data_IF_053392830791
#
_entry.id   IF_053392830791
#
_cell.length_a   1.000
_cell.length_b   1.000
_cell.length_c   1.000
_cell.angle_alpha   90.00
_cell.angle_beta   90.00
_cell.angle_gamma   90.00
#
_symmetry.space_group_name_H-M   'P 1'
#
loop_
_entity.id
_entity.type
_entity.pdbx_description
1 polymer ?
#
# COMPACT_ATOMS: atom_id res chain seq x y z
N UNK A 1 14.33 8.92 2.70
CA UNK A 1 12.56 8.81 2.39
C UNK A 1 12.41 8.06 4.19
N UNK A 2 11.42 8.76 4.93
CA UNK A 2 11.13 7.87 6.33
C UNK A 2 9.45 7.67 6.19
N UNK A 3 8.95 6.39 6.63
CA UNK A 3 8.03 5.93 6.70
C UNK A 3 6.78 6.54 7.83
N UNK A 4 5.65 7.19 7.90
CA UNK A 4 4.66 7.61 8.55
C UNK A 4 4.48 6.35 9.50
N UNK A 5 4.62 6.61 10.67
CA UNK A 5 4.02 6.10 12.01
C UNK A 5 2.42 5.84 11.55
N UNK A 6 1.48 4.44 11.67
CA UNK A 6 0.35 3.98 11.15
C UNK A 6 -0.27 5.04 12.19
N UNK A 7 -0.43 4.95 13.70
CA UNK A 7 -0.94 5.67 14.57
C UNK A 7 -1.47 6.92 14.09
N UNK A 8 -0.75 7.52 13.51
CA UNK A 8 -0.97 9.04 12.85
C UNK A 8 -1.68 9.48 11.45
N UNK A 9 -1.96 8.42 10.99
CA UNK A 9 -2.78 8.41 9.55
C UNK A 9 -4.62 8.91 9.54
N UNK A 10 -4.82 9.37 8.69
CA UNK A 10 -6.49 9.94 8.88
C UNK A 10 -7.10 8.43 9.40
N UNK A 11 -8.29 8.02 9.52
CA UNK A 11 -9.20 6.89 9.39
C UNK A 11 -9.43 6.18 8.34
N UNK A 12 -9.41 7.34 7.46
CA UNK A 12 -9.88 6.77 6.00
C UNK A 12 -8.62 6.34 5.53
N UNK A 13 -7.48 6.84 5.70
CA UNK A 13 -6.08 5.87 5.43
C UNK A 13 -5.87 5.01 6.07
N UNK A 14 -6.23 4.65 6.74
CA UNK A 14 -5.98 3.47 8.06
C UNK A 14 -6.86 2.19 7.72
N UNK A 15 -8.08 2.38 7.22
CA UNK A 15 -8.91 1.54 7.10
C UNK A 15 -8.44 0.92 5.34
N UNK A 16 -8.00 1.90 4.87
CA UNK A 16 -7.58 1.43 3.23
C UNK A 16 -6.43 0.78 3.64
N UNK A 17 -5.76 0.90 4.49
CA UNK A 17 -3.89 0.33 4.66
C UNK A 17 -4.18 -1.30 5.61
N UNK A 18 -5.47 -0.93 6.05
CA UNK A 18 -5.35 -2.24 7.36
C UNK A 18 -5.41 -3.56 6.82
N UNK A 19 -5.57 -4.12 5.58
CA UNK A 19 -6.13 -5.12 5.09
C UNK A 19 -4.43 -5.84 4.55
N UNK A 20 -3.75 -4.74 4.34
CA UNK A 20 -2.01 -4.89 3.73
C UNK A 20 -1.48 -5.01 5.26
N UNK A 21 -1.82 -4.38 6.24
CA UNK A 21 -1.02 -4.62 7.55
C UNK A 21 -1.18 -6.12 8.33
N UNK A 22 -2.53 -6.35 7.78
CA UNK A 22 -2.55 -7.57 8.73
C UNK A 22 -2.47 -8.56 7.76
N UNK A 23 -2.29 -8.82 6.45
CA UNK A 23 -1.43 -10.02 5.06
C UNK A 23 0.06 -9.38 5.67
N UNK A 24 0.66 -8.44 5.93
CA UNK A 24 2.11 -8.53 6.03
C UNK A 24 2.26 -8.92 7.54
N UNK A 25 1.80 -8.74 8.49
CA UNK A 25 1.72 -9.07 9.91
C UNK A 25 1.54 -10.93 9.89
N UNK A 26 1.16 -11.25 9.21
CA UNK A 26 0.76 -12.72 8.90
C UNK A 26 1.85 -13.07 8.19
N UNK A 27 2.38 -12.40 7.52
CA UNK A 27 3.46 -13.33 6.42
C UNK A 27 4.88 -12.94 6.52
N UNK A 28 4.89 -12.05 7.80
CA UNK A 28 6.23 -11.52 8.19
C UNK A 28 6.54 -10.52 8.12
N UNK A 29 5.51 -9.73 7.13
CA UNK A 29 6.98 -8.55 5.39
C UNK A 29 6.27 -7.26 6.26
N UNK A 30 7.61 -6.83 5.92
CA UNK A 30 7.89 -5.16 6.25
C UNK A 30 7.31 -4.80 5.35
N UNK A 31 5.81 -3.65 5.92
CA UNK A 31 5.43 -2.62 5.10
C UNK A 31 5.35 -1.53 5.73
N UNK A 32 5.46 -0.42 4.94
CA UNK A 32 5.85 1.05 4.69
C UNK A 32 4.80 1.73 4.03
N UNK A 33 4.66 2.92 4.51
CA UNK A 33 3.49 3.85 3.59
C UNK A 33 4.52 5.01 3.24
N UNK A 34 4.95 5.05 2.13
CA UNK A 34 5.76 6.72 1.51
C UNK A 34 4.98 7.12 0.68
N UNK A 35 5.55 8.42 0.45
CA UNK A 35 5.48 9.25 -1.24
C UNK A 35 4.60 10.01 -0.51
N UNK A 36 3.34 10.49 -1.87
CA UNK A 36 2.34 11.12 -1.73
C UNK A 36 1.49 11.71 -1.09
N UNK A 37 1.13 10.25 -0.35
CA UNK A 37 0.30 10.28 0.86
C UNK A 37 0.73 11.24 2.13
N UNK A 38 1.84 10.88 2.42
CA UNK A 38 2.70 11.49 3.26
C UNK A 38 2.75 12.76 3.00
N UNK A 39 2.90 13.12 2.02
CA UNK A 39 3.02 14.20 1.78
C UNK A 39 1.57 15.04 1.33
N UNK A 40 0.62 14.66 1.22
CA UNK A 40 -0.73 15.15 0.98
C UNK A 40 -1.40 15.66 2.56
N UNK A 41 -1.01 14.96 3.54
CA UNK A 41 -1.33 14.31 4.53
C UNK A 41 -0.86 16.04 5.28
N UNK A 42 0.70 16.28 5.05
CA UNK A 42 1.27 17.57 5.75
C UNK A 42 0.76 18.73 5.36
N UNK A 43 0.31 18.79 4.03
CA UNK A 43 -0.49 19.78 3.45
C UNK A 43 -2.14 19.80 3.44
N UNK A 44 -2.75 18.82 4.33
CA UNK A 44 -3.75 19.04 4.65
C UNK A 44 -5.06 18.53 3.59
N UNK A 45 -4.75 17.84 2.63
CA UNK A 45 -5.15 17.67 1.01
C UNK A 45 -5.92 16.20 1.83
N UNK A 46 -6.35 15.95 0.84
CA UNK A 46 -7.44 14.87 1.17
C UNK A 46 -6.33 13.63 0.21
N UNK A 47 -6.58 12.21 0.77
CA UNK A 47 -5.65 11.14 0.16
C UNK A 47 -6.58 10.16 -0.86
N UNK A 48 -5.97 10.18 -2.10
CA UNK A 48 -7.01 9.53 -2.98
C UNK A 48 -5.92 8.30 -3.57
N UNK A 49 -4.27 8.35 -3.36
CA UNK A 49 -3.53 7.49 -3.81
C UNK A 49 -2.91 6.79 -2.79
N UNK A 50 -2.55 5.47 -2.08
CA UNK A 50 -1.89 5.36 -1.00
C UNK A 50 -0.42 4.92 -1.50
N UNK A 51 0.24 4.78 -1.65
CA UNK A 51 1.85 3.95 -1.79
C UNK A 51 2.13 2.77 -0.69
N UNK A 52 2.49 2.12 -0.87
CA UNK A 52 2.86 1.11 -0.11
C UNK A 52 4.11 0.17 -0.56
N UNK A 53 5.10 0.29 0.37
CA UNK A 53 6.25 -0.62 -0.15
C UNK A 53 6.67 -1.79 0.75
N UNK A 54 6.59 -2.77 0.19
CA UNK A 54 7.14 -3.99 1.15
C UNK A 54 8.00 -4.30 0.92
N UNK A 55 8.71 -4.82 2.43
CA UNK A 55 10.35 -5.90 1.67
C UNK A 55 9.87 -7.30 1.06
N UNK A 56 9.25 -7.86 0.14
CA UNK A 56 9.29 -8.83 -0.47
C UNK A 56 8.89 -8.77 -1.64
N UNK A 57 8.23 -9.26 -2.42
CA UNK A 57 7.75 -9.49 -3.58
C UNK A 57 6.66 -8.67 -3.67
N UNK A 58 6.33 -7.36 -3.88
CA UNK A 58 4.84 -6.62 -4.07
C UNK A 58 4.08 -7.55 -4.95
N UNK A 59 4.42 -8.59 -6.27
CA UNK A 59 3.46 -8.87 -6.93
C UNK A 59 2.99 -9.78 -6.48
N UNK A 60 3.20 -10.24 -5.88
CA UNK A 60 2.47 -11.54 -4.72
C UNK A 60 2.11 -11.41 -3.86
N UNK A 61 2.24 -10.23 -3.00
CA UNK A 61 1.69 -9.86 -2.31
C UNK A 61 0.40 -8.57 -2.63
N UNK A 62 0.68 -8.55 -3.77
CA UNK A 62 -0.86 -7.56 -3.99
C UNK A 62 -1.31 -8.30 -4.50
N UNK A 63 -1.84 -9.57 -5.25
CA UNK A 63 -2.54 -10.29 -5.80
C UNK A 63 -3.14 -11.40 -4.89
N UNK A 64 -2.59 -11.84 -3.63
CA UNK A 64 -3.29 -11.83 -2.34
C UNK A 64 -3.98 -11.05 -2.08
N UNK A 65 -3.18 -9.94 -1.64
CA UNK A 65 -4.21 -8.79 -0.76
C UNK A 65 -5.73 -8.85 -1.83
N UNK A 66 -5.50 -8.20 -3.59
CA UNK A 66 -6.31 -8.14 -4.24
C UNK A 66 -7.39 -9.14 -4.04
N UNK A 67 -7.08 -10.39 -3.86
CA UNK A 67 -8.03 -11.81 -3.70
C UNK A 67 -8.68 -11.23 -2.46
N UNK A 68 -7.86 -10.78 -0.99
CA UNK A 68 -8.70 -11.00 -0.12
C UNK A 68 -9.65 -9.80 0.06
N UNK A 69 -9.21 -8.59 -0.62
CA UNK A 69 -10.48 -7.44 -0.98
C UNK A 69 -11.42 -7.68 -2.02
N UNK A 70 -11.20 -8.95 -2.91
CA UNK A 70 -11.91 -8.27 -3.92
C UNK A 70 -11.83 -7.16 -4.92
N UNK A 71 -10.42 -6.80 -4.71
CA UNK A 71 -10.09 -5.92 -6.06
C UNK A 71 -9.55 -6.29 -7.26
N UNK A 72 -9.26 -5.56 -7.89
CA UNK A 72 -9.00 -5.91 -9.14
C UNK A 72 -7.78 -5.20 -9.09
N UNK A 73 -6.14 -6.02 -9.91
CA UNK A 73 -5.04 -5.82 -9.32
C UNK A 73 -4.46 -5.71 -10.87
N UNK A 74 -3.28 -4.82 -11.21
CA UNK A 74 -2.61 -4.84 -12.30
C UNK A 74 -1.03 -4.78 -11.89
N UNK A 75 -0.38 -5.58 -12.76
CA UNK A 75 0.76 -6.36 -12.12
C UNK A 75 1.98 -5.19 -12.86
N UNK A 76 2.60 -4.87 -12.68
CA UNK A 76 3.77 -4.23 -13.51
C UNK A 76 4.80 -4.93 -13.22
N UNK A 77 5.51 -5.83 -13.84
CA UNK A 77 6.27 -6.83 -13.64
C UNK A 77 7.78 -6.05 -13.88
N UNK A 78 7.82 -5.99 -15.21
CA UNK A 78 8.88 -5.07 -15.39
C UNK A 78 9.43 -4.19 -14.02
N UNK A 79 8.80 -3.82 -13.57
CA UNK A 79 9.09 -2.49 -11.95
C UNK A 79 8.72 -3.01 -10.80
N UNK A 80 8.52 -4.74 -10.65
CA UNK A 80 8.16 -4.89 -9.56
C UNK A 80 7.00 -3.98 -8.78
N UNK A 81 6.17 -3.70 -9.54
CA UNK A 81 4.70 -2.36 -8.71
C UNK A 81 3.74 -3.23 -9.02
N UNK A 82 3.17 -3.12 -8.36
CA UNK A 82 1.31 -3.39 -8.24
C UNK A 82 0.62 -2.42 -8.25
N UNK A 83 -0.74 -2.67 -8.62
CA UNK A 83 -2.18 -1.34 -8.63
C UNK A 83 -3.18 -2.28 -8.22
N UNK A 84 -3.47 -2.13 -7.06
CA UNK A 84 -5.27 -2.29 -6.44
C UNK A 84 -5.85 -1.32 -6.67
N UNK A 85 -7.11 -1.52 -7.31
CA UNK A 85 -8.32 -1.01 -7.62
C UNK A 85 -9.39 -1.38 -6.96
N UNK A 86 -9.71 -0.57 -5.56
CA UNK A 86 -10.48 -1.23 -4.64
C UNK A 86 -12.18 -1.00 -5.15
N UNK A 87 -12.77 -1.73 -4.41
CA UNK A 87 -14.34 -1.71 -4.95
C UNK A 87 -15.07 -0.15 -4.99
N UNK A 88 -14.45 0.61 -4.09
CA UNK A 88 -15.38 1.87 -3.87
C UNK A 88 -14.49 2.74 -4.90
N UNK A 89 -13.67 2.30 -5.86
CA UNK A 89 -12.76 3.30 -6.53
C UNK A 89 -11.59 3.96 -6.23
N UNK A 90 -11.03 3.54 -4.73
CA UNK A 90 -9.58 3.70 -3.94
C UNK A 90 -8.73 2.65 -4.74
N UNK A 91 -7.58 3.49 -5.01
CA UNK A 91 -6.31 2.45 -4.91
C UNK A 91 -5.05 2.61 -4.13
N UNK A 92 -4.62 1.37 -4.29
CA UNK A 92 -3.56 1.31 -3.54
C UNK A 92 -2.49 0.62 -4.65
N UNK A 93 -1.55 1.22 -4.88
CA UNK A 93 0.21 1.44 -5.41
C UNK A 93 1.12 0.20 -4.35
N UNK A 94 1.39 -0.76 -4.90
CA UNK A 94 2.09 -1.65 -3.88
C UNK A 94 3.85 -1.39 -4.62
N UNK A 95 4.72 -1.76 -3.92
CA UNK A 95 6.27 -1.79 -4.48
C UNK A 95 6.74 -2.88 -4.12
N UNK A 96 7.77 -3.22 -4.22
CA UNK A 96 8.80 -3.89 -4.11
C UNK A 96 10.09 -3.20 -3.54
N UNK A 97 10.18 -3.07 -1.72
CA UNK A 97 11.76 -2.24 -1.61
C UNK A 97 12.95 -2.42 -1.58
N UNK A 98 13.78 -1.86 -2.52
CA UNK A 98 15.09 -2.00 -3.23
C UNK A 98 16.20 -1.75 -2.22
N UNK A 99 16.98 -3.01 -2.19
CA UNK A 99 17.95 -2.54 -1.31
C UNK A 99 19.29 -2.61 -2.37
N UNK A 100 19.71 -1.62 -2.02
CA UNK A 100 21.50 -0.89 -3.03
C UNK A 100 22.47 -1.32 -2.08
#
# INVERSE_FOLDING_TARGET
>A
MTPSPVGALPPDVLRRVAPARKLARETGIALYLVGGAVRDLLLGRGVTDVDLVVEADALAFAARLARELGAAVELHRRFGTAVLSLPDGERLDVATARTE
#
